data_IF_825810678278
#
_entry.id   IF_825810678278
#
_cell.length_a   1.000
_cell.length_b   1.000
_cell.length_c   1.000
_cell.angle_alpha   90.00
_cell.angle_beta   90.00
_cell.angle_gamma   90.00
#
_symmetry.space_group_name_H-M   'P 1'
#
loop_
_entity.id
_entity.type
_entity.pdbx_description
1 polymer ?
#
# COMPACT_ATOMS: atom_id res chain seq x y z
N UNK A 1 3.37 -16.21 7.10
CA UNK A 1 2.97 -15.07 6.04
C UNK A 1 2.12 -14.73 6.87
N UNK A 2 1.55 -13.26 6.88
CA UNK A 2 0.75 -12.37 7.59
C UNK A 2 0.04 -11.37 6.98
N UNK A 3 -1.21 -11.29 7.33
CA UNK A 3 -1.57 -10.16 6.11
C UNK A 3 -2.02 -9.10 7.02
N UNK A 4 -1.64 -7.79 6.70
CA UNK A 4 -2.59 -6.47 6.94
C UNK A 4 -3.18 -5.79 6.10
N UNK A 5 -4.11 -5.01 6.92
CA UNK A 5 -5.03 -4.10 6.41
C UNK A 5 -4.31 -2.61 6.97
N UNK A 6 -4.62 -1.65 5.89
CA UNK A 6 -4.49 -0.40 6.56
C UNK A 6 -5.05 0.59 5.42
N UNK A 7 -5.72 1.73 6.62
CA UNK A 7 -6.24 2.40 5.99
C UNK A 7 -5.66 4.13 5.45
N UNK A 8 -5.47 4.53 4.32
CA UNK A 8 -4.95 5.71 4.20
C UNK A 8 -5.62 6.31 2.92
N UNK A 9 -4.34 7.00 2.43
CA UNK A 9 -4.22 7.20 0.74
C UNK A 9 -2.83 7.27 0.08
N UNK A 10 -2.60 7.51 -1.18
CA UNK A 10 -1.83 7.59 -1.87
C UNK A 10 -1.24 8.99 -1.81
N UNK A 11 0.06 9.33 -1.70
CA UNK A 11 0.63 10.78 -2.23
C UNK A 11 0.82 10.87 -3.30
N UNK A 12 0.83 11.53 -4.41
CA UNK A 12 0.82 11.11 -5.95
C UNK A 12 0.66 13.11 -6.57
N UNK A 13 2.20 12.98 -7.27
CA UNK A 13 2.36 14.85 -7.65
C UNK A 13 2.42 15.77 -6.99
N UNK A 14 2.32 15.12 -5.32
CA UNK A 14 2.07 16.48 -4.19
C UNK A 14 0.26 16.61 -3.96
N UNK A 15 -0.30 15.75 -4.29
CA UNK A 15 -1.62 15.45 -4.17
C UNK A 15 -1.95 14.13 -2.90
N UNK A 16 -3.18 14.30 -2.52
CA UNK A 16 -3.63 13.01 -1.85
C UNK A 16 -4.86 12.43 -2.60
N UNK A 17 -5.13 11.02 -2.42
CA UNK A 17 -5.59 10.74 -3.48
C UNK A 17 -7.19 10.45 -2.20
N UNK A 18 -8.32 10.22 -2.93
CA UNK A 18 -9.16 9.14 -1.65
C UNK A 18 -8.79 8.59 -0.64
N UNK A 19 -9.38 8.36 0.19
CA UNK A 19 -8.87 7.67 1.17
C UNK A 19 -9.77 5.96 0.91
N UNK A 20 -8.66 5.14 1.07
CA UNK A 20 -9.00 3.62 0.79
C UNK A 20 -7.74 2.53 1.42
N UNK A 21 -8.70 1.31 1.76
CA UNK A 21 -8.20 0.01 2.11
C UNK A 21 -6.69 -0.13 1.16
N UNK A 22 -5.86 -0.76 2.08
CA UNK A 22 -4.90 -1.47 1.78
C UNK A 22 -4.06 -2.45 2.08
N UNK A 23 -4.35 -3.59 1.42
CA UNK A 23 -4.28 -5.21 2.03
C UNK A 23 -2.67 -5.31 1.63
N UNK A 24 -2.08 -6.00 2.84
CA UNK A 24 -0.46 -6.35 2.97
C UNK A 24 -0.70 -7.88 2.90
N UNK A 25 -0.03 -8.78 1.88
CA UNK A 25 0.41 -10.15 2.51
C UNK A 25 1.71 -9.88 2.80
N UNK A 26 2.45 -10.50 3.55
CA UNK A 26 3.41 -10.27 4.16
C UNK A 26 4.10 -11.88 4.30
N UNK A 27 5.48 -11.59 3.39
CA UNK A 27 6.45 -12.72 3.45
C UNK A 27 7.31 -12.70 4.55
N UNK A 28 7.54 -13.21 5.29
CA UNK A 28 8.73 -12.33 6.54
C UNK A 28 9.56 -14.21 6.30
N UNK A 29 10.91 -13.73 6.00
CA UNK A 29 11.84 -14.86 5.79
C UNK A 29 13.34 -14.45 5.42
N UNK A 30 14.16 -15.28 5.77
CA UNK A 30 15.64 -14.84 5.52
C UNK A 30 16.05 -13.29 6.40
N UNK A 31 15.72 -12.62 7.25
CA UNK A 31 15.72 -11.06 7.67
C UNK A 31 15.03 -10.09 6.72
N UNK A 32 14.57 -10.26 5.61
CA UNK A 32 13.86 -9.17 4.94
C UNK A 32 12.14 -9.63 5.47
N UNK A 33 11.57 -8.47 4.98
CA UNK A 33 10.23 -8.42 4.77
C UNK A 33 9.90 -8.06 3.74
N UNK A 34 9.11 -8.77 2.96
CA UNK A 34 8.50 -8.59 1.40
C UNK A 34 6.96 -8.65 1.48
N UNK A 35 6.07 -7.17 1.33
CA UNK A 35 4.89 -6.87 1.02
C UNK A 35 4.42 -7.15 -0.01
N UNK A 36 3.20 -7.61 -0.43
CA UNK A 36 2.83 -7.89 -1.71
C UNK A 36 1.04 -7.81 -1.66
N UNK A 37 0.74 -6.98 -2.81
CA UNK A 37 -1.18 -6.67 -2.82
C UNK A 37 -0.90 -6.72 -3.73
N UNK A 38 -3.31 -5.96 -3.84
CA UNK A 38 -3.54 -4.88 -4.74
C UNK A 38 -4.57 -4.12 -4.16
N UNK A 39 -4.52 -3.13 -4.82
CA UNK A 39 -5.29 -1.73 -4.87
C UNK A 39 -6.48 -1.80 -5.55
N UNK A 40 -7.44 -1.18 -5.95
CA UNK A 40 -8.20 -0.35 -6.59
C UNK A 40 -7.79 0.78 -7.09
N UNK A 41 -7.37 1.09 -8.43
CA UNK A 41 -6.55 1.96 -8.79
C UNK A 41 -7.60 3.49 -9.16
N UNK A 42 -7.02 4.97 -7.80
CA UNK A 42 -7.89 5.99 -8.01
C UNK A 42 -8.00 6.78 -8.93
N UNK A 43 -8.88 7.15 -8.96
CA UNK A 43 -9.03 8.24 -10.32
C UNK A 43 -7.43 9.65 -10.70
N UNK A 44 -7.14 9.21 -9.53
CA UNK A 44 -6.12 10.35 -9.67
C UNK A 44 -4.77 9.88 -10.23
N UNK A 45 -5.10 8.50 -10.46
CA UNK A 45 -3.74 7.86 -10.91
C UNK A 45 -4.30 7.49 -12.12
N UNK A 46 -5.19 7.51 -12.82
CA UNK A 46 -5.33 7.52 -14.31
C UNK A 46 -4.64 8.73 -15.01
N UNK A 47 -3.65 8.21 -15.83
CA UNK A 47 -2.85 8.81 -17.09
C UNK A 47 -1.82 9.63 -16.02
N UNK A 48 -1.44 8.63 -15.11
CA UNK A 48 -0.26 9.35 -14.19
C UNK A 48 0.52 8.32 -14.85
N UNK A 49 2.15 8.91 -15.35
CA UNK A 49 3.21 7.86 -15.94
C UNK A 49 4.12 7.60 -14.48
N UNK A 50 3.17 6.46 -13.62
CA UNK A 50 3.94 5.90 -12.22
C UNK A 50 4.79 5.23 -12.91
N UNK A 51 6.00 5.74 -13.23
CA UNK A 51 7.07 5.09 -13.29
C UNK A 51 8.02 4.62 -12.10
N UNK A 52 8.07 5.49 -11.38
CA UNK A 52 8.68 5.09 -9.79
C UNK A 52 7.52 4.78 -8.75
N UNK A 53 8.73 4.34 -7.58
CA UNK A 53 7.25 3.96 -6.61
C UNK A 53 6.34 4.91 -5.85
N UNK A 54 5.07 4.56 -5.03
CA UNK A 54 4.39 5.66 -4.87
C UNK A 54 4.60 5.51 -3.51
N UNK A 55 4.14 6.65 -2.47
CA UNK A 55 3.67 6.22 -1.03
C UNK A 55 2.13 6.83 -0.94
N UNK A 56 1.88 5.57 0.10
CA UNK A 56 0.55 5.43 0.80
C UNK A 56 1.00 5.89 2.43
N UNK A 57 -0.63 6.72 2.77
CA UNK A 57 -0.02 7.10 3.59
C UNK A 57 -1.19 6.96 4.83
N UNK A 58 -0.34 5.83 6.23
CA UNK A 58 -2.27 5.54 6.52
C UNK A 58 -2.88 6.73 7.67
N UNK A 59 -3.52 6.30 7.67
CA UNK A 59 -4.40 7.15 9.29
C UNK A 59 -3.39 7.71 9.86
N UNK A 60 -2.85 6.63 10.58
CA UNK A 60 -1.73 6.99 11.69
C UNK A 60 -0.48 7.53 11.21
N UNK A 61 -0.52 7.78 10.22
CA UNK A 61 0.94 8.77 9.57
C UNK A 61 1.73 7.86 9.02
N UNK A 62 1.92 6.63 9.21
CA UNK A 62 3.42 6.06 8.61
C UNK A 62 3.04 5.53 7.62
N UNK A 63 4.22 5.94 6.81
CA UNK A 63 4.47 5.56 5.18
C UNK A 63 4.83 4.29 4.69
N UNK A 64 3.77 3.73 3.29
CA UNK A 64 4.43 2.55 3.04
C UNK A 64 4.50 2.83 1.31
N UNK A 65 5.89 2.41 1.40
CA UNK A 65 6.41 2.15 -0.27
C UNK A 65 5.76 1.43 -0.59
N UNK A 66 5.34 1.43 -1.79
CA UNK A 66 4.55 1.01 -2.72
C UNK A 66 4.98 0.87 -4.08
N UNK A 67 5.49 -0.31 -4.74
CA UNK A 67 6.06 -0.75 -6.17
C UNK A 67 5.28 -1.17 -7.14
N UNK A 68 4.29 -0.75 -8.04
CA UNK A 68 3.40 -1.18 -9.03
C UNK A 68 4.00 -2.13 -9.71
N UNK A 69 3.71 -2.91 -9.66
CA UNK A 69 4.40 -3.98 -10.82
C UNK A 69 3.07 -3.78 -12.10
N UNK A 70 1.97 -4.00 -11.82
CA UNK A 70 1.24 -4.30 -13.15
C UNK A 70 -0.10 -3.90 -13.00
N UNK A 71 -0.88 -3.34 -14.16
CA UNK A 71 -1.96 -2.26 -13.73
C UNK A 71 -2.83 -3.05 -14.49
N UNK A 72 -3.99 -3.73 -13.81
CA UNK A 72 -5.26 -4.61 -15.03
C UNK A 72 -6.24 -3.57 -15.24
N UNK A 73 -6.36 -2.67 -15.89
CA UNK A 73 -7.10 -1.62 -16.53
C UNK A 73 -8.49 -2.07 -16.56
N UNK A 74 -8.93 -3.73 -16.95
CA UNK A 74 -9.99 -4.50 -17.05
C UNK A 74 -10.31 -4.46 -15.87
N UNK A 75 -9.96 -4.72 -14.73
CA UNK A 75 -10.56 -4.66 -13.14
C UNK A 75 -10.22 -3.72 -12.75
N UNK A 76 -9.67 -2.56 -12.99
CA UNK A 76 -8.96 -1.27 -12.94
C UNK A 76 -8.48 -1.60 -11.47
N UNK A 77 -7.86 -2.81 -11.06
CA UNK A 77 -6.50 -2.99 -9.91
C UNK A 77 -5.34 -2.82 -10.36
N UNK A 78 -4.33 -2.33 -9.39
CA UNK A 78 -3.07 -2.43 -9.48
C UNK A 78 -2.23 -3.35 -8.79
N UNK A 79 -1.44 -4.28 -9.09
CA UNK A 79 -0.81 -5.04 -8.28
C UNK A 79 0.81 -4.13 -7.56
N UNK A 80 1.12 -4.85 -6.74
CA UNK A 80 2.56 -4.08 -6.18
C UNK A 80 3.06 -5.26 -5.52
N UNK A 81 4.30 -4.68 -5.26
CA UNK A 81 5.16 -5.29 -4.02
C UNK A 81 5.66 -3.86 -3.04
N UNK A 82 5.85 -3.86 -1.57
CA UNK A 82 6.22 -3.16 -0.86
C UNK A 82 7.46 -2.62 -1.42
N UNK A 83 8.36 -2.00 -0.88
CA UNK A 83 9.39 -1.67 -0.37
C UNK A 83 10.01 -1.14 0.96
N UNK A 84 10.92 -1.78 1.82
CA UNK A 84 10.93 -1.74 2.89
C UNK A 84 10.37 -2.36 3.90
N UNK A 85 10.26 -2.12 5.48
CA UNK A 85 9.59 -2.24 6.53
C UNK A 85 8.19 -1.88 6.41
N UNK A 86 7.51 -3.21 6.55
CA UNK A 86 5.85 -2.52 6.63
C UNK A 86 5.42 -2.10 8.00
N UNK A 87 4.74 -0.84 8.43
CA UNK A 87 4.65 -0.73 9.72
C UNK A 87 3.90 -1.58 10.63
N UNK A 88 4.14 -2.60 12.02
CA UNK A 88 3.33 -3.04 12.70
C UNK A 88 1.94 -1.99 12.59
N UNK A 89 0.42 -3.48 12.91
CA UNK A 89 -0.46 -2.82 13.56
C UNK A 89 -0.10 -2.11 14.94
N UNK A 90 -0.30 -1.06 15.60
CA UNK A 90 -0.05 -1.09 17.04
C UNK A 90 -1.17 -2.30 17.44
N UNK A 91 -0.66 -3.19 17.90
CA UNK A 91 -1.32 -4.52 18.86
C UNK A 91 -3.02 -3.44 19.49
N UNK A 92 -3.98 -4.12 18.76
CA UNK A 92 -5.18 -3.58 19.89
C UNK A 92 -5.12 -3.49 21.27
N UNK A 93 -4.78 -2.88 21.76
CA UNK A 93 -4.00 -2.74 23.05
C UNK A 93 -5.33 -3.28 24.20
N UNK A 94 -5.05 -4.10 24.93
CA UNK A 94 -5.83 -5.05 25.58
C UNK A 94 -7.13 -3.50 26.26
N UNK A 95 -8.51 -3.85 25.81
CA UNK A 95 -9.46 -3.48 26.38
C UNK A 95 -10.12 -4.18 27.25
N UNK A 96 -8.92 -4.11 28.21
CA UNK A 96 -9.18 -4.83 29.77
C UNK A 96 -10.58 -3.71 30.51
#
# INVERSE_FOLDING_TARGET
>A
MELRDFRGSFRIDGRETDRMDLRILLTIGGGETHGSGAFRVPAAMIGTETGGPLTFVTEAGDEITVVVREFDLTQGVAYFLTEGEVPALPRARDAG
#
